data_IF_328352829843
#
_entry.id   IF_328352829843
#
_cell.length_a   1.000
_cell.length_b   1.000
_cell.length_c   1.000
_cell.angle_alpha   90.00
_cell.angle_beta   90.00
_cell.angle_gamma   90.00
#
_symmetry.space_group_name_H-M   'P 1'
#
loop_
_entity.id
_entity.type
_entity.pdbx_description
1 polymer ?
#
# COMPACT_ATOMS: atom_id res chain seq x y z
N UNK A 1 -17.41 -1.77 -28.13
CA UNK A 1 -17.48 -1.68 -26.34
C UNK A 1 -17.42 -0.75 -25.91
N UNK A 2 -17.89 0.80 -26.22
CA UNK A 2 -17.64 2.01 -25.62
C UNK A 2 -18.07 1.64 -24.04
N UNK A 3 -19.09 1.14 -23.49
CA UNK A 3 -18.97 0.68 -22.31
C UNK A 3 -18.36 0.07 -21.05
N UNK A 4 -16.94 -0.21 -21.69
CA UNK A 4 -16.27 -1.33 -20.86
C UNK A 4 -15.33 -0.40 -19.95
N UNK A 5 -15.59 0.80 -19.66
CA UNK A 5 -14.84 1.82 -18.95
C UNK A 5 -16.12 3.20 -18.21
N UNK A 6 -16.52 2.75 -17.26
CA UNK A 6 -17.23 4.02 -16.57
C UNK A 6 -16.06 4.74 -16.11
N UNK A 7 -15.76 5.69 -16.98
CA UNK A 7 -15.05 6.90 -16.33
C UNK A 7 -15.54 7.12 -14.80
N UNK A 8 -14.50 7.43 -14.16
CA UNK A 8 -15.08 7.86 -12.81
C UNK A 8 -15.55 9.11 -13.02
N UNK A 9 -15.85 10.35 -14.04
CA UNK A 9 -16.73 10.63 -14.57
C UNK A 9 -18.34 10.34 -14.58
N UNK A 10 -18.24 9.55 -15.11
CA UNK A 10 -19.72 8.71 -15.10
C UNK A 10 -20.55 8.59 -13.95
N UNK A 11 -19.72 8.02 -12.36
CA UNK A 11 -20.07 8.24 -10.92
C UNK A 11 -20.40 9.25 -10.31
N UNK A 12 -19.31 10.11 -10.53
CA UNK A 12 -18.84 11.97 -10.05
C UNK A 12 -18.86 13.22 -10.60
N UNK A 13 -19.94 13.44 -10.58
CA UNK A 13 -20.65 14.57 -11.01
C UNK A 13 -19.26 15.99 -11.00
N UNK A 14 -18.33 16.46 -10.55
CA UNK A 14 -17.18 16.63 -10.30
C UNK A 14 -15.64 16.41 -9.80
N UNK A 15 -15.14 17.02 -9.78
CA UNK A 15 -13.54 16.90 -9.47
C UNK A 15 -13.25 17.02 -7.60
N UNK A 16 -14.55 17.33 -7.87
CA UNK A 16 -14.54 17.76 -5.81
C UNK A 16 -15.00 16.51 -5.20
N UNK A 17 -16.51 15.56 -5.85
CA UNK A 17 -17.00 14.78 -5.66
C UNK A 17 -15.94 13.44 -5.67
N UNK A 18 -14.92 13.65 -6.24
CA UNK A 18 -14.38 12.50 -6.35
C UNK A 18 -12.94 12.39 -5.29
N UNK A 19 -12.14 13.64 -5.35
CA UNK A 19 -11.77 13.97 -3.98
C UNK A 19 -12.09 13.48 -2.84
N UNK A 20 -13.48 14.09 -2.41
CA UNK A 20 -14.12 14.09 -1.52
C UNK A 20 -14.50 12.33 -1.09
N UNK A 21 -14.92 11.49 -2.63
CA UNK A 21 -14.98 10.35 -2.40
C UNK A 21 -13.62 9.62 -2.05
N UNK A 22 -12.51 9.98 -2.43
CA UNK A 22 -11.09 9.38 -2.07
C UNK A 22 -10.84 9.55 -0.61
N UNK A 23 -11.31 11.05 -0.23
CA UNK A 23 -10.66 10.90 1.47
C UNK A 23 -11.24 10.66 2.57
N UNK A 24 -12.93 10.33 2.02
CA UNK A 24 -13.88 9.55 3.05
C UNK A 24 -13.88 8.40 2.99
N UNK A 25 -13.71 7.83 1.70
CA UNK A 25 -14.06 6.37 1.27
C UNK A 25 -12.93 5.69 1.36
N UNK A 26 -12.00 5.76 -0.13
CA UNK A 26 -11.18 4.74 -0.49
C UNK A 26 -9.65 5.05 0.67
N UNK A 27 -9.75 6.14 0.78
CA UNK A 27 -8.34 5.81 1.61
C UNK A 27 -8.51 5.35 2.69
N UNK A 28 -9.88 5.66 3.89
CA UNK A 28 -9.50 4.84 4.63
C UNK A 28 -10.25 3.38 5.02
N UNK A 29 -10.38 3.23 3.93
CA UNK A 29 -10.76 1.64 4.03
C UNK A 29 -9.18 0.79 3.43
N UNK A 30 -8.40 1.46 2.43
CA UNK A 30 -7.13 1.12 2.24
C UNK A 30 -6.06 0.99 3.95
N UNK A 31 -6.53 1.71 4.11
CA UNK A 31 -5.47 2.00 5.25
C UNK A 31 -6.01 0.89 6.29
N UNK A 32 -7.54 0.61 6.52
CA UNK A 32 -8.01 -0.16 7.36
C UNK A 32 -7.74 -1.57 7.05
N UNK A 33 -7.50 -1.72 5.72
CA UNK A 33 -7.44 -3.64 5.34
C UNK A 33 -5.97 -3.57 5.26
N UNK A 34 -4.96 -2.60 4.88
CA UNK A 34 -3.53 -2.71 5.46
C UNK A 34 -3.13 -3.37 6.88
N UNK A 35 -3.77 -2.23 7.22
CA UNK A 35 -3.47 -2.62 9.49
C UNK A 35 -4.11 -3.73 9.74
N UNK A 36 -5.59 -3.77 9.36
CA UNK A 36 -5.61 -5.45 9.50
C UNK A 36 -4.54 -6.22 9.61
N UNK A 37 -4.54 -6.92 8.25
CA UNK A 37 -3.66 -7.51 7.96
C UNK A 37 -2.32 -7.63 8.84
N UNK A 38 -1.72 -6.54 8.59
CA UNK A 38 -0.56 -6.41 9.74
C UNK A 38 -0.68 -6.95 10.80
N UNK A 39 -2.06 -6.21 11.79
CA UNK A 39 -2.35 -6.62 13.22
C UNK A 39 -2.56 -8.22 13.04
N UNK A 40 -2.96 -9.13 12.05
CA UNK A 40 -3.01 -10.38 12.37
C UNK A 40 -1.99 -11.14 12.19
N UNK A 41 -0.80 -10.39 12.30
CA UNK A 41 0.22 -11.16 12.12
C UNK A 41 1.21 -10.69 13.63
N UNK A 42 1.34 -11.76 14.68
CA UNK A 42 1.90 -11.72 15.86
C UNK A 42 3.45 -10.98 15.53
N UNK A 43 4.33 -11.29 14.81
CA UNK A 43 5.73 -11.46 14.77
C UNK A 43 5.65 -9.85 13.53
N UNK A 44 6.44 -8.99 14.44
CA UNK A 44 6.92 -7.77 13.72
C UNK A 44 7.41 -8.01 12.15
N UNK A 45 8.19 -8.99 11.94
CA UNK A 45 9.09 -9.50 11.38
C UNK A 45 8.04 -9.07 9.19
N UNK A 46 6.63 -10.55 9.97
CA UNK A 46 5.75 -10.93 9.35
C UNK A 46 4.93 -9.74 8.58
N UNK A 47 4.64 -8.80 9.59
CA UNK A 47 3.55 -7.26 9.08
C UNK A 47 4.59 -6.69 8.06
N UNK A 48 5.91 -6.83 7.77
CA UNK A 48 6.22 -6.16 6.44
C UNK A 48 5.77 -6.87 5.68
N UNK A 49 6.10 -8.25 5.40
CA UNK A 49 5.43 -9.00 4.26
C UNK A 49 3.88 -8.87 4.17
N UNK A 50 3.10 -8.41 5.02
CA UNK A 50 1.33 -8.79 5.44
C UNK A 50 1.21 -7.53 4.73
N UNK A 51 2.00 -6.03 5.09
CA UNK A 51 1.83 -4.68 4.12
C UNK A 51 2.12 -4.64 2.76
N UNK A 52 3.20 -5.37 2.78
CA UNK A 52 3.47 -5.11 1.05
C UNK A 52 2.99 -5.79 -0.02
N UNK A 53 2.40 -7.33 0.68
CA UNK A 53 1.09 -8.03 -0.16
C UNK A 53 -0.38 -7.76 -0.05
N UNK A 54 -0.97 -7.00 1.05
CA UNK A 54 -2.22 -6.51 1.05
C UNK A 54 -1.90 -5.12 0.05
N UNK A 55 -1.06 -4.33 -0.24
CA UNK A 55 -1.38 -3.33 -0.80
C UNK A 55 -1.07 -3.63 -2.12
N UNK A 56 -0.26 -4.87 -3.15
CA UNK A 56 -0.41 -5.42 -3.92
C UNK A 56 -1.63 -5.94 -4.54
N UNK A 57 -2.13 -6.36 -3.24
CA UNK A 57 -4.12 -7.09 -4.23
C UNK A 57 -5.00 -5.91 -3.83
N UNK A 58 -4.89 -4.99 -3.12
CA UNK A 58 -5.61 -4.04 -3.17
C UNK A 58 -6.03 -3.21 -4.37
N UNK A 59 -4.78 -2.77 -5.10
CA UNK A 59 -4.39 -2.44 -6.23
C UNK A 59 -4.40 -3.49 -7.61
N UNK A 60 -4.46 -4.78 -7.10
CA UNK A 60 -4.95 -5.69 -8.33
C UNK A 60 -6.27 -5.86 -8.56
N UNK A 61 -6.92 -5.14 -6.88
CA UNK A 61 -9.07 -5.04 -6.85
C UNK A 61 -9.36 -4.24 -7.74
N UNK A 62 -8.23 -2.50 -8.19
CA UNK A 62 -8.98 -1.80 -8.80
C UNK A 62 -9.07 -0.51 -7.82
N UNK A 63 -8.76 -0.84 -6.40
CA UNK A 63 -8.88 0.40 -5.48
C UNK A 63 -8.43 1.31 -6.23
N UNK A 64 -7.41 1.64 -6.55
CA UNK A 64 -6.68 2.87 -7.09
C UNK A 64 -7.06 3.35 -8.25
N UNK A 65 -7.81 2.67 -8.66
CA UNK A 65 -8.57 3.10 -10.08
C UNK A 65 -8.60 4.81 -10.26
N UNK A 66 -9.57 4.99 -9.26
CA UNK A 66 -10.48 6.26 -8.47
C UNK A 66 -9.15 7.38 -8.54
N UNK A 67 -8.02 7.31 -8.15
CA UNK A 67 -7.29 8.14 -7.67
C UNK A 67 -6.29 8.08 -8.89
N UNK A 68 -6.16 7.73 -9.32
CA UNK A 68 -5.35 7.42 -11.11
C UNK A 68 -6.53 8.25 -12.13
N UNK A 69 -7.56 8.01 -11.93
CA UNK A 69 -8.47 8.79 -13.27
C UNK A 69 -8.03 10.32 -12.39
N UNK A 70 -8.29 10.47 -11.29
CA UNK A 70 -8.00 12.17 -10.97
C UNK A 70 -6.68 12.29 -11.21
N UNK A 71 -5.77 11.76 -11.37
CA UNK A 71 -4.60 12.42 -11.24
C UNK A 71 -4.34 12.72 -12.81
N UNK A 72 -4.66 12.01 -13.55
CA UNK A 72 -4.83 11.85 -14.69
C UNK A 72 -5.51 13.45 -15.42
N UNK A 73 -6.46 13.62 -14.98
CA UNK A 73 -7.44 14.72 -15.18
C UNK A 73 -6.93 15.93 -14.75
N UNK A 74 -7.00 16.14 -13.40
CA UNK A 74 -6.65 17.36 -13.15
C UNK A 74 -5.43 17.60 -11.93
N UNK A 75 -3.94 17.49 -11.63
CA UNK A 75 -3.26 17.49 -11.02
C UNK A 75 -3.75 18.71 -9.88
N UNK A 76 -3.29 18.64 -9.27
CA UNK A 76 -3.81 19.98 -8.03
C UNK A 76 -2.75 19.63 -6.76
N UNK A 77 -2.38 20.93 -6.31
CA UNK A 77 -2.35 21.07 -4.95
C UNK A 77 -2.58 20.08 -4.03
N UNK A 78 -3.84 20.58 -3.84
CA UNK A 78 -5.14 19.86 -2.89
C UNK A 78 -5.09 17.77 -2.81
N UNK A 79 -5.24 17.69 -3.97
CA UNK A 79 -4.55 16.30 -4.65
C UNK A 79 -3.18 16.21 -3.78
N UNK A 80 -2.43 16.29 -4.35
CA UNK A 80 -0.77 16.39 -4.10
C UNK A 80 -0.65 16.22 -2.73
N UNK A 81 -1.96 17.02 -1.79
CA UNK A 81 -1.33 17.20 -0.40
C UNK A 81 -2.58 15.98 0.42
N UNK A 82 -3.08 15.28 -0.43
CA UNK A 82 -4.31 14.65 0.30
C UNK A 82 -3.78 13.39 0.23
N UNK A 83 -2.88 13.14 -0.84
CA UNK A 83 -1.81 12.05 -1.36
C UNK A 83 -1.08 11.87 -0.59
N UNK A 84 -0.31 12.66 -0.18
CA UNK A 84 0.80 12.65 0.50
C UNK A 84 0.34 12.76 2.15
N UNK A 85 -0.97 12.99 2.95
CA UNK A 85 -1.32 12.31 4.00
C UNK A 85 -1.85 11.09 4.01
N UNK A 86 -2.43 10.71 2.65
CA UNK A 86 -2.93 9.21 2.52
C UNK A 86 -1.39 8.28 2.62
N UNK A 87 -0.36 8.50 2.45
CA UNK A 87 0.91 7.90 1.88
C UNK A 87 1.84 8.41 3.24
N UNK A 88 2.01 9.20 4.08
CA UNK A 88 2.29 8.99 5.58
C UNK A 88 1.54 8.25 6.13
N UNK A 89 0.25 8.10 6.15
CA UNK A 89 -1.05 7.67 7.00
C UNK A 89 -0.55 5.75 6.85
N UNK A 90 -0.83 5.24 5.62
CA UNK A 90 0.16 3.95 4.99
C UNK A 90 1.64 3.88 6.02
N UNK A 91 2.04 4.62 5.97
CA UNK A 91 3.47 4.49 6.01
C UNK A 91 4.00 4.49 7.88
N UNK A 92 3.01 5.40 8.45
CA UNK A 92 3.04 5.13 9.65
C UNK A 92 3.14 4.11 10.75
N UNK A 93 2.09 2.61 10.32
CA UNK A 93 2.27 1.69 10.55
C UNK A 93 3.71 0.68 10.46
N UNK A 94 3.86 1.12 8.94
CA UNK A 94 5.07 0.63 8.64
C UNK A 94 6.59 1.06 9.63
N UNK A 95 6.61 1.70 9.86
CA UNK A 95 7.66 2.42 10.52
C UNK A 95 7.75 2.47 12.32
N UNK A 96 6.81 2.35 12.30
CA UNK A 96 6.30 1.69 13.72
C UNK A 96 6.67 0.45 14.06
N UNK A 97 6.36 -0.49 12.75
CA UNK A 97 6.90 -1.94 12.55
C UNK A 97 8.25 -2.28 12.93
N UNK A 98 8.65 -1.10 12.24
CA UNK A 98 10.30 -1.10 12.01
C UNK A 98 11.05 -0.85 13.38
N UNK A 99 10.18 0.10 13.92
CA UNK A 99 10.96 0.56 15.27
C UNK A 99 11.42 -0.85 16.18
N UNK A 100 9.73 -1.28 15.91
CA UNK A 100 9.91 -2.47 16.78
C UNK A 100 11.13 -3.17 16.77
N UNK A 101 11.55 -3.68 15.32
CA UNK A 101 12.44 -4.57 14.59
C UNK A 101 13.91 -4.50 15.38
N UNK A 102 14.05 -3.18 15.87
CA UNK A 102 15.37 -2.33 16.00
C UNK A 102 16.16 -1.94 14.90
N UNK A 103 15.28 -1.51 13.36
CA UNK A 103 15.84 -1.24 12.67
C UNK A 103 16.60 0.60 12.72
N UNK A 104 17.91 0.49 12.49
CA UNK A 104 18.75 1.81 12.38
C UNK A 104 17.73 2.87 11.70
N UNK A 105 17.32 3.08 11.04
CA UNK A 105 16.59 4.08 9.93
C UNK A 105 15.19 3.22 9.97
N UNK A 106 14.33 3.25 10.59
CA UNK A 106 12.87 2.89 10.51
C UNK A 106 12.13 3.79 9.34
N UNK A 107 12.32 5.13 8.93
CA UNK A 107 12.01 5.94 8.19
C UNK A 107 12.26 5.47 6.65
N UNK A 108 13.49 5.50 6.78
CA UNK A 108 14.51 5.54 4.86
C UNK A 108 13.87 3.88 4.34
N UNK A 109 13.94 2.40 5.46
CA UNK A 109 13.89 1.52 5.43
C UNK A 109 12.09 1.69 5.17
N UNK A 110 11.22 2.21 5.74
CA UNK A 110 9.58 2.11 5.36
C UNK A 110 9.41 2.41 3.26
N UNK A 111 10.12 3.75 3.61
CA UNK A 111 9.97 4.36 2.37
C UNK A 111 11.10 3.27 1.02
N UNK A 112 12.01 3.14 1.53
CA UNK A 112 12.54 1.05 0.27
C UNK A 112 11.58 -0.01 0.37
N UNK A 113 11.05 -0.23 1.58
CA UNK A 113 9.99 -1.38 1.17
C UNK A 113 8.78 -0.51 0.48
N UNK A 114 8.05 0.62 0.42
CA UNK A 114 7.41 1.62 0.18
C UNK A 114 7.48 1.51 -1.75
N UNK A 115 8.79 1.84 -1.92
CA UNK A 115 9.28 1.58 -3.15
C UNK A 115 8.95 0.35 -3.95
N UNK A 116 9.33 -0.96 -3.19
CA UNK A 116 8.53 -2.35 -3.97
C UNK A 116 7.28 -2.08 -4.08
N UNK A 117 6.29 -1.51 -3.10
CA UNK A 117 4.61 -1.74 -3.42
C UNK A 117 4.61 -0.71 -4.73
N UNK A 118 5.34 0.28 -5.02
CA UNK A 118 5.04 1.40 -6.07
C UNK A 118 5.47 0.89 -7.48
N UNK A 119 6.78 0.06 -7.44
CA UNK A 119 6.83 -0.94 -8.43
C UNK A 119 5.99 -2.05 -8.85
N UNK A 120 6.04 -2.78 -7.97
CA UNK A 120 4.97 -3.77 -8.39
C UNK A 120 3.78 -3.23 -8.94
N UNK A 121 3.42 -2.07 -8.37
CA UNK A 121 2.13 -1.92 -8.83
C UNK A 121 2.47 -1.29 -10.15
N UNK A 122 3.10 -0.19 -11.06
CA UNK A 122 3.82 -0.36 -12.14
C UNK A 122 3.74 -1.82 -13.28
N UNK A 123 4.09 -2.70 -12.65
CA UNK A 123 4.07 -3.82 -13.16
C UNK A 123 2.84 -4.51 -13.09
N UNK A 124 1.97 -4.59 -12.18
CA UNK A 124 0.43 -4.83 -12.46
C UNK A 124 -0.13 -4.26 -13.71
N UNK A 125 -0.07 -2.84 -13.83
CA UNK A 125 -0.57 -1.91 -14.80
C UNK A 125 -0.34 -2.47 -16.29
N UNK A 126 1.09 -3.29 -16.17
CA UNK A 126 1.60 -4.31 -17.21
C UNK A 126 0.88 -5.00 -17.70
N UNK A 127 1.83 -6.27 -18.48
CA UNK A 127 1.51 -7.36 -18.85
C UNK A 127 1.54 -8.49 -17.70
N UNK A 128 1.61 -8.11 -16.24
CA UNK A 128 1.67 -9.38 -15.61
C UNK A 128 1.12 -9.71 -14.66
N UNK A 129 1.14 -10.86 -14.05
CA UNK A 129 -0.25 -11.34 -13.00
C UNK A 129 0.15 -10.70 -12.16
N UNK A 130 -1.08 -11.02 -11.00
CA UNK A 130 -0.82 -10.10 -9.44
C UNK A 130 0.00 -11.34 -8.68
N UNK A 131 0.30 -13.00 -9.57
CA UNK A 131 0.82 -13.52 -8.77
C UNK A 131 1.95 -14.02 -9.04
N UNK A 132 2.29 -13.16 -10.17
CA UNK A 132 4.19 -13.36 -10.76
C UNK A 132 4.61 -12.16 -10.26
N UNK A 133 3.96 -11.09 -9.86
CA UNK A 133 4.33 -9.66 -8.85
C UNK A 133 4.97 -10.53 -7.44
N UNK A 134 3.78 -10.68 -6.63
CA UNK A 134 4.00 -11.58 -5.51
C UNK A 134 4.62 -12.76 -5.66
N UNK A 135 4.93 -13.26 -6.38
CA UNK A 135 6.39 -14.34 -5.97
C UNK A 135 7.59 -13.65 -6.16
N UNK A 136 8.05 -12.25 -6.68
CA UNK A 136 9.06 -11.72 -7.19
C UNK A 136 9.21 -10.83 -5.83
N UNK A 137 8.14 -10.41 -5.21
CA UNK A 137 7.84 -9.66 -3.89
C UNK A 137 8.82 -10.31 -2.90
N UNK A 138 7.67 -11.62 -2.60
CA UNK A 138 8.50 -12.26 -1.61
C UNK A 138 9.44 -13.04 -1.65
N UNK A 139 10.47 -13.34 -2.96
CA UNK A 139 11.60 -13.98 -3.05
C UNK A 139 12.27 -12.71 -2.79
N UNK A 140 12.40 -11.62 -2.92
CA UNK A 140 13.11 -9.83 -2.21
C UNK A 140 12.70 -10.18 -1.23
N UNK A 141 11.28 -10.29 -0.45
CA UNK A 141 11.60 -9.81 1.08
C UNK A 141 11.69 -10.75 2.04
N UNK A 142 11.21 -12.20 1.76
CA UNK A 142 11.46 -13.19 2.80
C UNK A 142 12.35 -13.38 3.39
N UNK A 143 13.76 -13.25 3.03
CA UNK A 143 15.07 -13.30 3.37
C UNK A 143 15.47 -12.25 4.65
N UNK A 144 15.03 -10.59 4.25
CA UNK A 144 15.04 -10.29 4.95
C UNK A 144 14.03 -10.05 6.36
N UNK A 145 12.85 -10.85 6.16
CA UNK A 145 11.61 -11.07 7.32
C UNK A 145 12.62 -12.01 7.92
N UNK A 146 12.89 -13.64 7.52
CA UNK A 146 13.37 -14.64 7.61
C UNK A 146 14.09 -14.16 8.88
N UNK A 147 15.32 -12.93 8.43
CA UNK A 147 16.51 -13.18 9.37
C UNK A 147 16.32 -12.10 10.79
N UNK A 148 15.00 -11.39 10.28
CA UNK A 148 14.26 -10.46 11.20
C UNK A 148 13.62 -10.91 12.70
N UNK A 149 12.90 -12.44 12.06
CA UNK A 149 11.65 -13.03 12.99
C UNK A 149 12.56 -13.42 14.28
N UNK A 150 11.54 -12.88 15.09
CA UNK A 150 11.94 -13.51 16.88
C UNK A 150 12.04 -14.44 16.76
N UNK A 151 13.64 -15.00 17.81
CA UNK A 151 13.36 -16.14 18.07
C UNK A 151 12.53 -16.77 18.38
N UNK A 152 11.75 -18.04 18.67
CA UNK A 152 11.00 -18.73 20.08
C UNK A 152 11.74 -18.36 21.34
N UNK A 153 11.51 -17.73 22.37
CA UNK A 153 12.58 -17.53 23.64
C UNK A 153 12.66 -16.50 23.92
N UNK A 154 12.52 -15.33 22.94
CA UNK A 154 13.14 -13.77 23.26
C UNK A 154 12.40 -13.15 24.41
N UNK A 155 11.15 -13.79 24.13
CA UNK A 155 9.67 -13.13 24.88
C UNK A 155 9.47 -12.99 25.88
N UNK A 156 10.54 -13.66 26.83
CA UNK A 156 10.80 -13.56 28.23
C UNK A 156 11.70 -12.75 29.11
N UNK A 157 11.98 -11.64 28.57
CA UNK A 157 12.86 -10.34 29.15
C UNK A 157 12.00 -9.38 29.60
#
# INVERSE_FOLDING_TARGET
AGLARPSAYQYYKSRQDLLHALVLDVFPRWAQRVEEAMRAEPDPADRILAYVLTNIALVAEGEHAVGNALAAVAPSEELNTQSALMHSQLLDPLVSTLQEMGSPDPAATAELINGIVHTATKLLDGERTQEAVEARVKELLEPYVREHRRTPGEQQS
#
